data_IF_872818222558
#
_entry.id   IF_872818222558
#
_cell.length_a   1.000
_cell.length_b   1.000
_cell.length_c   1.000
_cell.angle_alpha   90.00
_cell.angle_beta   90.00
_cell.angle_gamma   90.00
#
_symmetry.space_group_name_H-M   'P 1'
#
loop_
_entity.id
_entity.type
_entity.pdbx_description
1 polymer ?
#
# COMPACT_ATOMS: atom_id res chain seq x y z
N UNK A 1 9.50 18.21 16.41
CA UNK A 1 8.52 17.44 15.66
C UNK A 1 9.90 16.54 15.17
N UNK A 2 9.50 15.04 15.72
CA UNK A 2 10.83 13.94 15.57
C UNK A 2 10.36 13.38 13.91
N UNK A 3 11.11 13.04 13.44
CA UNK A 3 10.75 12.59 11.95
C UNK A 3 10.07 11.23 11.75
N UNK A 4 9.24 11.07 10.94
CA UNK A 4 8.14 9.54 11.13
C UNK A 4 8.39 8.63 10.43
N UNK A 5 9.78 9.36 9.90
CA UNK A 5 10.64 8.19 8.95
C UNK A 5 12.26 8.70 9.38
N UNK A 6 12.62 7.48 9.00
CA UNK A 6 13.92 7.34 9.77
C UNK A 6 14.89 8.27 8.70
N UNK A 7 15.62 9.13 8.96
CA UNK A 7 16.36 10.29 8.96
C UNK A 7 17.05 10.14 7.18
N UNK A 8 16.47 11.30 6.43
CA UNK A 8 16.87 10.63 4.88
C UNK A 8 15.32 11.09 4.14
N UNK A 9 14.10 10.95 4.80
CA UNK A 9 12.89 10.84 3.77
C UNK A 9 12.59 11.40 2.82
N UNK A 10 12.97 11.96 2.30
CA UNK A 10 12.96 12.02 0.79
C UNK A 10 14.05 11.42 -0.45
N UNK A 11 14.98 10.25 0.14
CA UNK A 11 15.85 9.98 -0.82
C UNK A 11 15.46 8.32 -0.70
N UNK A 12 15.72 7.47 -1.77
CA UNK A 12 15.91 6.11 -1.62
C UNK A 12 17.01 5.84 -0.89
N UNK A 13 16.73 4.89 0.29
CA UNK A 13 18.59 4.27 1.02
C UNK A 13 18.91 2.40 1.04
N UNK A 14 19.79 2.58 1.39
CA UNK A 14 20.49 1.09 1.25
C UNK A 14 19.12 0.24 2.22
N UNK A 15 18.79 -1.08 2.12
CA UNK A 15 17.96 -1.69 3.02
C UNK A 15 16.76 -1.25 3.31
N UNK A 16 16.05 0.04 2.65
CA UNK A 16 14.69 0.37 2.67
C UNK A 16 13.59 -0.68 1.34
N UNK A 17 12.43 -0.17 2.27
CA UNK A 17 11.27 -1.13 1.42
C UNK A 17 10.81 0.34 -0.01
N UNK A 18 10.72 -0.54 -0.83
CA UNK A 18 10.08 1.00 -1.99
C UNK A 18 9.36 0.22 -3.11
N UNK A 19 8.32 1.34 -3.51
CA UNK A 19 7.27 0.46 -5.14
C UNK A 19 7.80 1.14 -5.78
N UNK A 20 7.78 0.25 -6.43
CA UNK A 20 8.42 0.11 -8.44
C UNK A 20 7.13 0.67 -9.46
N UNK A 21 6.95 1.73 -9.79
CA UNK A 21 5.54 1.68 -10.55
C UNK A 21 6.05 1.59 -11.98
N UNK A 22 5.86 0.80 -13.35
CA UNK A 22 5.97 0.79 -14.21
C UNK A 22 5.36 1.08 -15.04
N UNK A 23 5.27 2.35 -15.55
CA UNK A 23 5.09 2.49 -17.04
C UNK A 23 3.44 3.16 -16.56
N UNK A 24 3.52 4.24 -15.44
CA UNK A 24 2.42 5.01 -14.77
C UNK A 24 1.45 3.86 -14.46
N UNK A 25 1.98 2.90 -13.38
CA UNK A 25 0.79 1.78 -12.96
C UNK A 25 0.01 0.47 -13.49
N UNK A 26 0.70 0.21 -14.67
CA UNK A 26 0.68 -1.19 -15.33
C UNK A 26 0.91 -2.33 -14.76
N UNK A 27 1.83 -1.71 -14.33
CA UNK A 27 2.45 -3.38 -13.07
C UNK A 27 3.32 -2.11 -11.94
N UNK A 28 3.13 -2.54 -10.98
CA UNK A 28 3.72 -2.13 -9.40
C UNK A 28 4.02 -3.30 -8.68
N UNK A 29 5.04 -2.97 -8.12
CA UNK A 29 6.26 -4.12 -7.53
C UNK A 29 6.61 -3.46 -5.97
N UNK A 30 6.28 -4.11 -4.84
CA UNK A 30 7.42 -4.30 -3.88
C UNK A 30 8.83 -4.35 -4.32
N UNK A 31 9.70 -3.79 -3.52
CA UNK A 31 11.30 -4.44 -3.57
C UNK A 31 11.58 -3.43 -2.11
N UNK A 32 12.89 -4.88 -1.74
CA UNK A 32 13.46 -4.22 -0.91
C UNK A 32 14.88 -3.69 -1.69
N UNK A 33 15.38 -3.03 -1.09
CA UNK A 33 16.86 -2.21 -2.19
C UNK A 33 18.04 -2.84 -1.42
N UNK A 34 18.21 -3.78 -1.73
CA UNK A 34 18.99 -4.55 -1.07
C UNK A 34 20.63 -4.60 -2.68
N UNK A 35 21.84 -4.56 -2.39
CA UNK A 35 22.92 -4.81 -3.47
C UNK A 35 22.74 -5.92 -4.59
N UNK A 36 22.17 -6.97 -4.55
CA UNK A 36 21.71 -7.91 -5.30
C UNK A 36 20.15 -7.59 -5.94
N UNK A 37 19.76 -6.62 -5.22
CA UNK A 37 17.93 -6.65 -5.93
C UNK A 37 18.26 -6.10 -7.11
N UNK A 38 17.26 -7.26 -7.81
CA UNK A 38 17.03 -7.27 -9.21
C UNK A 38 15.37 -7.14 -9.56
N UNK A 39 14.78 -6.28 -10.85
CA UNK A 39 13.72 -6.55 -11.27
C UNK A 39 13.90 -6.64 -12.80
N UNK A 40 12.91 -7.78 -12.93
CA UNK A 40 12.89 -7.94 -14.62
C UNK A 40 11.86 -6.75 -15.37
N UNK A 41 11.76 -5.70 -16.15
CA UNK A 41 11.40 -5.11 -16.75
C UNK A 41 12.02 -5.00 -18.37
N UNK A 42 10.28 -5.09 -18.97
CA UNK A 42 10.63 -5.41 -20.18
C UNK A 42 11.17 -6.56 -20.90
N UNK A 43 11.41 -7.94 -20.13
CA UNK A 43 12.39 -8.86 -20.31
C UNK A 43 13.41 -8.58 -20.12
N UNK A 44 14.60 -7.61 -19.33
CA UNK A 44 15.76 -7.24 -18.89
C UNK A 44 15.73 -7.09 -17.56
N UNK A 45 16.86 -8.11 -16.58
CA UNK A 45 17.20 -7.47 -15.38
C UNK A 45 17.72 -6.82 -15.23
N UNK A 46 17.19 -5.45 -14.22
CA UNK A 46 17.92 -4.94 -14.32
C UNK A 46 18.06 -4.56 -12.72
N UNK A 47 18.97 -3.81 -12.06
CA UNK A 47 20.00 -3.66 -10.71
C UNK A 47 19.22 -2.86 -10.94
N UNK A 48 18.92 -2.60 -8.94
CA UNK A 48 18.29 -1.92 -8.11
C UNK A 48 19.40 -0.64 -7.57
N UNK A 49 20.61 -1.38 -8.44
CA UNK A 49 21.54 -0.09 -7.12
C UNK A 49 21.11 1.12 -7.68
N UNK A 50 20.95 2.00 -8.57
CA UNK A 50 21.06 3.13 -9.21
C UNK A 50 19.70 3.92 -8.63
N UNK A 51 18.88 3.11 -8.10
CA UNK A 51 17.61 3.41 -7.20
C UNK A 51 18.48 4.76 -5.54
N UNK A 52 19.31 3.65 -5.42
CA UNK A 52 19.93 4.31 -3.76
C UNK A 52 20.37 5.61 -4.50
N UNK A 53 20.48 6.77 -3.12
CA UNK A 53 20.33 8.08 -2.63
C UNK A 53 19.29 9.30 -3.93
N UNK A 54 18.18 8.57 -4.59
CA UNK A 54 17.71 9.45 -5.83
C UNK A 54 16.46 9.66 -4.82
N UNK A 55 15.95 10.76 -4.72
CA UNK A 55 14.48 11.55 -4.42
C UNK A 55 13.51 10.62 -4.94
N UNK A 56 12.73 9.85 -3.76
CA UNK A 56 11.84 9.30 -4.11
C UNK A 56 10.34 10.30 -5.30
N UNK A 57 9.75 9.80 -6.36
CA UNK A 57 9.33 10.71 -7.10
C UNK A 57 10.32 10.44 -8.88
N UNK A 58 11.97 10.12 -7.93
CA UNK A 58 12.81 10.02 -9.71
C UNK A 58 11.67 9.32 -10.53
N UNK A 59 11.97 9.71 -12.00
CA UNK A 59 11.84 8.44 -13.22
C UNK A 59 13.46 8.18 -13.77
N UNK A 60 13.00 6.89 -14.44
CA UNK A 60 14.06 5.75 -14.39
C UNK A 60 13.86 5.66 -15.99
N UNK A 61 14.77 5.55 -17.10
CA UNK A 61 15.05 4.72 -18.34
C UNK A 61 15.70 3.13 -18.34
N UNK A 62 14.88 2.35 -18.65
CA UNK A 62 15.53 1.04 -19.02
C UNK A 62 16.49 1.04 -20.04
N UNK A 63 17.60 1.28 -20.03
CA UNK A 63 18.80 1.31 -21.26
C UNK A 63 19.42 0.03 -21.63
N UNK A 64 19.81 -0.51 -22.69
CA UNK A 64 20.75 -1.65 -23.06
C UNK A 64 21.75 -1.76 -22.20
N UNK A 65 22.32 -2.76 -21.47
CA UNK A 65 23.86 -2.31 -21.11
C UNK A 65 24.57 -3.48 -22.42
N UNK A 66 26.33 -2.37 -23.05
CA UNK A 66 26.79 -2.70 -24.15
C UNK A 66 27.86 -4.41 -23.52
N UNK A 67 27.34 -5.01 -22.49
CA UNK A 67 28.35 -6.03 -21.97
C UNK A 67 28.61 -7.25 -23.04
N UNK A 68 29.35 -7.11 -23.65
CA UNK A 68 29.80 -7.99 -24.46
C UNK A 68 29.73 -9.72 -24.60
N UNK A 69 28.89 -10.00 -23.60
CA UNK A 69 28.84 -11.22 -23.02
C UNK A 69 26.92 -11.78 -22.67
N UNK A 70 26.57 -11.63 -24.09
CA UNK A 70 24.88 -12.43 -24.16
C UNK A 70 23.97 -12.33 -22.97
N UNK A 71 24.52 -10.93 -21.71
CA UNK A 71 22.95 -10.96 -20.79
C UNK A 71 22.26 -10.03 -20.85
N UNK A 72 20.76 -10.40 -21.42
CA UNK A 72 20.28 -9.23 -21.66
C UNK A 72 19.71 -8.68 -19.91
N UNK A 73 21.02 -7.73 -19.98
CA UNK A 73 20.89 -6.49 -18.67
C UNK A 73 20.48 -5.68 -19.06
N UNK A 74 19.82 -5.38 -18.36
CA UNK A 74 19.40 -3.27 -18.15
C UNK A 74 19.45 -2.45 -17.33
N UNK A 75 20.28 -1.47 -17.83
CA UNK A 75 20.40 -0.43 -16.58
C UNK A 75 19.79 0.68 -16.84
N UNK A 76 19.43 0.90 -15.53
CA UNK A 76 18.14 1.98 -14.98
C UNK A 76 18.94 3.57 -14.88
N UNK A 77 18.72 4.53 -15.97
CA UNK A 77 19.43 5.29 -16.46
C UNK A 77 18.40 6.52 -15.54
N UNK A 78 19.00 7.32 -14.75
CA UNK A 78 17.61 8.34 -14.55
C UNK A 78 17.30 9.30 -15.59
N UNK A 79 16.19 9.03 -15.76
CA UNK A 79 15.05 10.37 -16.54
C UNK A 79 14.64 11.28 -16.14
N UNK A 80 15.31 12.91 -16.06
CA UNK A 80 14.69 13.93 -15.77
C UNK A 80 13.55 13.92 -16.84
N UNK A 81 12.28 13.67 -16.25
CA UNK A 81 11.02 14.51 -17.08
C UNK A 81 11.50 15.72 -17.20
N UNK A 82 12.05 16.01 -18.25
CA UNK A 82 11.89 17.46 -18.91
C UNK A 82 10.54 16.87 -19.97
N UNK A 83 9.35 17.03 -19.25
CA UNK A 83 8.02 16.94 -20.30
C UNK A 83 8.59 18.10 -21.22
N UNK A 84 8.37 17.90 -22.23
CA UNK A 84 8.76 19.14 -23.22
C UNK A 84 7.41 20.04 -22.88
N UNK A 85 7.43 21.09 -22.02
CA UNK A 85 6.14 22.31 -22.00
C UNK A 85 6.61 22.09 -23.79
N UNK A 86 6.30 20.98 -24.77
CA UNK A 86 5.52 22.19 -25.93
C UNK A 86 4.75 22.72 -24.95
N UNK A 87 4.83 24.47 -25.03
CA UNK A 87 4.28 25.29 -25.33
C UNK A 87 4.08 25.26 -26.71
N UNK A 88 2.48 24.62 -26.35
CA UNK A 88 1.55 25.11 -28.22
C UNK A 88 1.21 26.24 -27.53
N UNK A 89 2.14 27.08 -28.61
CA UNK A 89 1.85 28.61 -29.03
C UNK A 89 1.01 28.43 -29.61
N UNK A 90 -0.48 28.76 -29.33
CA UNK A 90 -1.60 28.28 -29.87
C UNK A 90 -1.97 29.06 -31.57
N UNK A 91 -0.52 29.93 -31.97
CA UNK A 91 -0.96 31.02 -33.25
C UNK A 91 -0.71 31.03 -34.42
N UNK A 92 0.00 29.39 -34.56
CA UNK A 92 0.93 29.18 -36.00
C UNK A 92 0.30 28.06 -36.62
N UNK A 93 0.48 26.68 -35.98
CA UNK A 93 0.14 25.71 -36.86
C UNK A 93 -1.86 25.06 -37.12
N UNK A 94 -2.86 25.60 -36.24
CA UNK A 94 -4.06 25.19 -35.92
C UNK A 94 -4.69 24.85 -37.05
N UNK A 95 -4.56 25.27 -38.17
CA UNK A 95 -5.27 25.05 -39.74
C UNK A 95 -5.13 23.96 -40.43
N UNK A 96 -4.05 23.20 -40.42
CA UNK A 96 -3.80 22.13 -41.38
C UNK A 96 -4.26 21.27 -40.45
N UNK A 97 -3.96 20.82 -39.27
CA UNK A 97 -4.05 19.70 -38.71
C UNK A 97 -5.63 19.55 -38.03
N UNK A 98 -6.31 20.36 -38.40
CA UNK A 98 -8.18 20.07 -37.77
C UNK A 98 -8.78 19.12 -39.10
N UNK A 99 -8.23 18.96 -40.35
CA UNK A 99 -8.66 18.45 -41.45
C UNK A 99 -8.28 16.87 -41.67
N UNK A 100 -7.85 16.59 -40.47
CA UNK A 100 -7.30 14.57 -40.53
C UNK A 100 -8.50 13.80 -39.97
N UNK A 101 -8.72 12.98 -40.55
CA UNK A 101 -9.93 11.84 -40.45
C UNK A 101 -9.39 10.70 -40.58
N UNK A 102 -10.15 9.17 -40.21
CA UNK A 102 -9.82 8.11 -40.39
C UNK A 102 -11.01 7.95 -41.63
N UNK A 103 -11.53 8.36 -42.54
CA UNK A 103 -12.24 7.77 -43.67
C UNK A 103 -11.45 6.94 -44.65
N UNK A 104 -10.18 7.48 -44.97
CA UNK A 104 -9.23 6.67 -46.04
C UNK A 104 -8.07 5.81 -44.97
N UNK A 105 -8.22 5.25 -44.12
CA UNK A 105 -7.21 4.45 -43.16
C UNK A 105 -8.17 3.13 -43.50
N UNK A 106 -7.33 2.18 -43.73
CA UNK A 106 -7.32 0.50 -44.38
C UNK A 106 -7.15 0.54 -43.67
N UNK A 107 -7.31 -0.98 -42.45
CA UNK A 107 -6.80 -1.78 -41.68
C UNK A 107 -6.59 -3.27 -43.03
N UNK A 108 -5.81 -3.27 -43.68
CA UNK A 108 -4.59 -4.35 -44.21
C UNK A 108 -3.59 -4.96 -43.81
N UNK A 109 -3.31 -4.56 -42.36
CA UNK A 109 -1.86 -5.06 -41.67
C UNK A 109 -0.58 -4.78 -42.64
N UNK A 110 -0.58 -3.84 -43.55
CA UNK A 110 0.36 -3.65 -44.55
C UNK A 110 1.09 -2.71 -43.79
N UNK A 111 0.71 -1.59 -42.65
CA UNK A 111 0.47 -0.05 -42.69
C UNK A 111 2.02 -0.04 -41.75
N UNK A 112 2.76 -1.26 -41.39
CA UNK A 112 3.71 -0.77 -40.96
C UNK A 112 5.07 -2.01 -41.65
N UNK A 113 6.34 -1.49 -41.95
CA UNK A 113 7.20 -2.28 -43.00
C UNK A 113 8.05 -2.97 -41.86
N UNK A 114 8.68 -2.84 -40.93
CA UNK A 114 9.19 -3.39 -40.24
C UNK A 114 8.86 -4.48 -39.93
N UNK A 115 9.26 -6.09 -39.87
CA UNK A 115 8.66 -7.01 -39.48
C UNK A 115 9.43 -7.22 -37.72
N UNK A 116 8.55 -8.12 -37.37
CA UNK A 116 8.91 -8.87 -35.77
C UNK A 116 10.42 -9.16 -35.15
N UNK A 117 10.77 -10.03 -36.61
CA UNK A 117 12.42 -10.11 -36.63
C UNK A 117 13.19 -8.71 -36.64
N UNK A 118 13.09 -7.74 -37.71
CA UNK A 118 13.69 -6.36 -37.86
C UNK A 118 13.66 -5.66 -36.23
N UNK A 119 12.21 -6.28 -35.69
CA UNK A 119 12.47 -5.19 -34.20
C UNK A 119 13.36 -6.02 -33.18
N UNK A 120 13.32 -7.25 -33.08
CA UNK A 120 14.19 -8.12 -32.65
C UNK A 120 15.63 -7.66 -32.77
N UNK A 121 16.26 -7.62 -33.78
CA UNK A 121 17.58 -7.72 -34.12
C UNK A 121 18.20 -5.75 -33.80
N UNK A 122 16.89 -5.35 -34.20
CA UNK A 122 17.13 -3.85 -32.99
C UNK A 122 17.51 -3.68 -31.72
N UNK A 123 16.84 -4.31 -31.12
CA UNK A 123 16.40 -4.91 -29.55
C UNK A 123 18.20 -5.83 -29.31
N UNK A 124 18.36 -6.67 -30.22
CA UNK A 124 19.94 -7.11 -29.92
C UNK A 124 20.98 -6.29 -30.44
N UNK A 125 20.89 -5.77 -31.07
CA UNK A 125 22.29 -4.65 -31.58
C UNK A 125 22.17 -3.60 -30.60
N UNK A 126 21.34 -3.46 -29.31
CA UNK A 126 21.25 -2.65 -28.27
C UNK A 126 20.59 -1.00 -28.79
N UNK A 127 19.86 -1.00 -29.76
CA UNK A 127 19.22 0.46 -29.68
C UNK A 127 18.68 0.93 -28.79
N UNK A 128 18.43 2.24 -28.45
CA UNK A 128 17.56 2.26 -27.44
C UNK A 128 15.84 2.36 -27.56
N UNK A 129 15.14 2.35 -26.73
CA UNK A 129 14.00 2.02 -26.92
C UNK A 129 13.37 3.08 -27.59
N UNK A 130 13.63 4.38 -27.59
CA UNK A 130 13.23 5.48 -28.08
C UNK A 130 13.68 5.76 -29.84
N UNK A 131 14.74 5.27 -30.21
CA UNK A 131 15.13 5.16 -31.34
C UNK A 131 14.25 3.96 -31.93
N UNK A 132 14.00 3.21 -31.52
CA UNK A 132 13.05 1.60 -31.40
C UNK A 132 11.41 2.42 -32.18
N UNK A 133 11.13 3.49 -31.28
CA UNK A 133 9.98 3.96 -31.32
C UNK A 133 9.64 5.05 -32.50
N UNK A 134 10.84 5.62 -32.73
CA UNK A 134 11.10 6.56 -33.89
C UNK A 134 11.36 5.63 -34.93
N UNK A 135 11.76 4.54 -35.03
CA UNK A 135 12.37 3.79 -36.19
C UNK A 135 10.96 3.19 -36.47
N UNK A 136 9.77 2.87 -35.65
CA UNK A 136 9.09 2.22 -35.93
C UNK A 136 7.26 3.80 -36.37
N UNK A 137 7.96 4.44 -36.37
CA UNK A 137 7.48 6.20 -36.79
C UNK A 137 7.41 6.19 -37.90
N UNK A 138 8.88 6.18 -38.47
CA UNK A 138 9.42 6.40 -39.86
C UNK A 138 9.03 5.25 -40.97
N UNK A 139 8.60 4.26 -40.46
CA UNK A 139 8.10 2.95 -40.74
C UNK A 139 6.87 2.76 -41.19
N UNK A 140 6.43 3.94 -40.53
CA UNK A 140 4.76 3.85 -40.69
C UNK A 140 4.39 4.21 -41.55
N UNK A 141 3.80 3.80 -42.62
CA UNK A 141 2.46 4.65 -44.35
C UNK A 141 1.28 5.83 -43.95
N UNK A 142 1.08 4.92 -42.24
CA UNK A 142 -0.36 5.28 -41.92
C UNK A 142 0.00 6.76 -40.72
N UNK A 143 0.95 6.79 -40.36
CA UNK A 143 0.93 7.29 -39.31
C UNK A 143 1.21 9.11 -39.48
N UNK A 144 1.44 9.73 -40.70
CA UNK A 144 1.17 10.93 -41.05
C UNK A 144 -0.03 11.40 -41.21
N UNK A 145 -1.17 10.49 -42.19
CA UNK A 145 -2.65 10.31 -42.16
C UNK A 145 -3.21 10.67 -40.67
N UNK A 146 -2.63 9.92 -39.63
CA UNK A 146 -3.68 10.08 -38.46
C UNK A 146 -4.07 11.31 -38.00
N UNK A 147 -4.35 11.19 -37.06
CA UNK A 147 -5.05 12.53 -36.10
C UNK A 147 -4.08 12.62 -34.98
N UNK A 148 -3.73 14.21 -34.66
CA UNK A 148 -2.72 14.32 -33.35
C UNK A 148 -3.21 13.43 -32.48
N UNK A 149 -4.30 13.21 -31.68
CA UNK A 149 -4.33 11.98 -30.58
C UNK A 149 -4.30 10.83 -31.00
N UNK A 150 -4.47 10.62 -32.42
CA UNK A 150 -4.39 9.15 -32.76
C UNK A 150 -2.91 8.73 -32.91
N UNK A 151 -2.29 10.08 -33.20
CA UNK A 151 -0.45 9.83 -33.18
C UNK A 151 0.06 9.98 -31.80
N UNK A 152 -0.49 10.63 -30.83
CA UNK A 152 0.06 10.37 -29.31
C UNK A 152 -0.01 9.11 -28.68
N UNK A 153 -0.92 8.74 -28.94
CA UNK A 153 -1.88 7.42 -28.51
C UNK A 153 -1.05 6.45 -29.09
N UNK A 154 -0.32 6.90 -30.66
CA UNK A 154 0.41 5.38 -31.02
C UNK A 154 1.86 5.74 -29.85
N UNK A 155 2.13 6.73 -30.26
CA UNK A 155 3.62 7.49 -29.51
C UNK A 155 3.77 6.29 -28.40
N UNK A 156 2.78 6.72 -27.11
CA UNK A 156 2.64 6.39 -25.83
C UNK A 156 2.26 4.53 -25.64
N UNK A 157 1.97 3.94 -26.81
CA UNK A 157 1.45 2.66 -26.58
C UNK A 157 2.95 2.20 -27.07
N UNK A 158 3.46 2.39 -28.21
CA UNK A 158 5.41 2.22 -28.67
C UNK A 158 5.99 2.51 -27.55
N UNK A 159 6.12 3.42 -26.55
CA UNK A 159 6.51 3.86 -25.68
C UNK A 159 6.58 2.75 -24.99
N UNK A 160 5.77 2.55 -24.14
CA UNK A 160 5.06 2.04 -22.93
C UNK A 160 5.89 0.37 -23.56
N UNK A 161 6.04 -0.21 -24.70
CA UNK A 161 6.82 -1.72 -25.14
C UNK A 161 7.80 -1.67 -25.10
N UNK A 162 8.59 -0.78 -25.71
CA UNK A 162 9.66 -0.46 -26.32
C UNK A 162 10.55 0.21 -25.36
N UNK A 163 10.20 1.00 -24.73
CA UNK A 163 11.04 1.80 -23.28
C UNK A 163 10.14 2.39 -22.54
N UNK A 164 10.28 1.17 -21.81
CA UNK A 164 9.81 1.16 -20.35
C UNK A 164 10.12 2.28 -19.63
N UNK A 165 9.27 2.91 -18.59
CA UNK A 165 9.68 3.67 -17.74
C UNK A 165 9.25 3.05 -16.29
N UNK A 166 10.60 3.26 -15.16
CA UNK A 166 9.94 3.11 -14.36
C UNK A 166 10.45 4.64 -13.23
N UNK A 167 9.13 4.56 -12.14
CA UNK A 167 8.88 5.74 -11.10
C UNK A 167 8.93 4.88 -10.03
N UNK A 168 10.32 5.88 -8.93
CA UNK A 168 10.58 5.50 -7.80
C UNK A 168 9.49 5.74 -6.89
N UNK A 169 8.76 4.91 -6.05
CA UNK A 169 7.47 5.59 -5.00
C UNK A 169 7.98 5.24 -4.23
N UNK A 170 7.63 5.84 -3.09
CA UNK A 170 7.50 5.60 -1.50
C UNK A 170 6.61 5.11 -1.28
N UNK A 171 6.69 4.32 -0.52
CA UNK A 171 5.96 3.65 0.54
C UNK A 171 5.01 4.29 1.33
N UNK A 172 3.87 4.24 1.29
CA UNK A 172 2.69 4.90 2.11
C UNK A 172 1.76 4.42 2.62
N UNK A 173 0.86 4.66 3.44
CA UNK A 173 -0.59 4.20 3.90
C UNK A 173 -1.64 3.90 2.40
N UNK A 174 -1.29 5.16 1.45
CA UNK A 174 -1.93 5.33 0.28
C UNK A 174 -1.35 4.48 -0.74
N UNK A 175 0.04 4.56 -0.98
CA UNK A 175 1.01 3.50 -2.04
C UNK A 175 0.58 2.40 -2.13
N UNK A 176 0.68 1.58 -0.44
CA UNK A 176 1.18 0.51 -0.23
C UNK A 176 -0.75 -0.10 -0.38
N UNK A 177 -1.84 0.62 0.18
CA UNK A 177 -3.06 0.34 -0.29
C UNK A 177 -3.41 -0.23 -1.76
N UNK A 178 -3.17 0.70 -2.43
CA UNK A 178 -3.07 1.19 -4.20
C UNK A 178 -2.32 -0.63 -4.50
N UNK A 179 -1.52 -0.33 -4.14
CA UNK A 179 -0.36 -1.85 -4.78
C UNK A 179 -0.79 -3.02 -4.06
N UNK A 180 -1.60 -2.72 -3.32
CA UNK A 180 -1.78 -4.57 -2.57
C UNK A 180 -3.22 -4.51 -3.11
N UNK A 181 -4.26 -3.45 -3.55
CA UNK A 181 -5.06 -3.74 -3.84
C UNK A 181 -5.33 -4.20 -5.82
N UNK A 182 -4.03 -3.54 -6.15
CA UNK A 182 -3.88 -4.36 -7.74
C UNK A 182 -3.22 -5.62 -7.82
N UNK A 183 -2.28 -5.88 -6.98
CA UNK A 183 -1.68 -7.24 -7.02
C UNK A 183 -2.32 -8.69 -6.45
N UNK A 184 -2.64 -8.40 -5.06
CA UNK A 184 -3.11 -9.23 -3.96
C UNK A 184 -4.15 -8.47 -3.46
N UNK A 185 -5.47 -8.33 -3.66
CA UNK A 185 -6.89 -7.82 -3.47
C UNK A 185 -7.03 -8.45 -2.21
N UNK A 186 -7.34 -9.87 -2.01
CA UNK A 186 -7.43 -10.65 -0.73
C UNK A 186 -6.89 -10.50 0.40
N UNK A 187 -5.32 -10.31 0.47
CA UNK A 187 -4.87 -9.75 1.76
C UNK A 187 -5.38 -8.53 2.53
N UNK A 188 -5.51 -7.83 1.68
CA UNK A 188 -6.38 -6.13 2.47
C UNK A 188 -7.57 -6.48 2.43
N UNK A 189 -8.25 -7.67 2.64
CA UNK A 189 -9.74 -7.05 2.39
C UNK A 189 -10.72 -6.67 1.36
N UNK A 190 -10.04 -6.83 0.46
CA UNK A 190 -10.50 -5.61 -1.09
C UNK A 190 -10.44 -4.14 -0.70
N UNK A 191 -9.92 -4.03 0.52
CA UNK A 191 -9.97 -2.15 1.12
C UNK A 191 -9.36 -1.54 0.44
N UNK A 192 -9.96 -0.24 -0.33
CA UNK A 192 -9.46 0.90 -1.43
C UNK A 192 -9.46 2.02 -0.64
N UNK A 193 -8.24 2.96 -1.18
CA UNK A 193 -7.76 4.04 -0.78
C UNK A 193 -8.62 4.94 0.33
N UNK A 194 -9.96 5.10 -0.66
CA UNK A 194 -10.70 6.06 -0.30
C UNK A 194 -11.33 5.51 0.90
N UNK A 195 -11.83 3.91 1.43
CA UNK A 195 -12.24 3.45 2.55
C UNK A 195 -11.34 3.13 3.41
N UNK A 196 -9.73 2.97 3.28
CA UNK A 196 -9.22 3.27 4.38
C UNK A 196 -8.41 4.95 4.58
N UNK A 197 -9.36 5.63 3.72
CA UNK A 197 -9.05 7.03 4.47
C UNK A 197 -10.23 7.42 5.32
N UNK A 198 -10.91 6.94 4.55
CA UNK A 198 -12.19 7.19 5.72
C UNK A 198 -12.84 6.27 7.10
N UNK A 199 -11.96 5.24 6.88
CA UNK A 199 -12.08 4.65 8.20
C UNK A 199 -11.00 5.19 9.24
N UNK A 200 -9.92 5.18 8.22
CA UNK A 200 -8.93 6.50 9.98
C UNK A 200 -9.41 7.79 9.68
N UNK A 201 -10.14 8.51 9.21
CA UNK A 201 -11.00 9.72 9.15
C UNK A 201 -12.34 9.53 10.18
N UNK A 202 -12.96 8.42 10.43
CA UNK A 202 -13.93 7.77 11.31
C UNK A 202 -13.54 7.51 12.63
N UNK A 203 -12.47 6.89 12.62
CA UNK A 203 -11.63 7.10 14.15
C UNK A 203 -11.31 7.76 14.44
N UNK A 204 -10.88 9.15 14.17
CA UNK A 204 -10.60 10.06 14.36
C UNK A 204 -8.91 10.03 14.67
N UNK A 205 -8.08 9.41 13.81
CA UNK A 205 -7.13 9.12 13.83
C UNK A 205 -5.73 10.38 14.15
N UNK A 206 -5.32 10.76 15.19
CA UNK A 206 -4.56 12.25 15.06
C UNK A 206 -3.82 11.58 16.19
N UNK A 207 -2.43 12.85 15.67
CA UNK A 207 -1.42 12.42 16.99
C UNK A 207 -1.47 12.25 18.56
N UNK A 208 -1.10 11.99 19.52
CA UNK A 208 -1.14 11.46 20.35
C UNK A 208 -2.24 10.70 21.12
N UNK A 209 -2.89 10.32 19.99
CA UNK A 209 -4.45 8.83 20.14
C UNK A 209 -3.21 7.30 20.44
N UNK A 210 -4.15 6.92 21.47
CA UNK A 210 -3.85 5.79 21.85
C UNK A 210 -4.91 5.18 20.83
N UNK A 211 -4.73 4.42 19.84
CA UNK A 211 -5.73 3.64 19.09
C UNK A 211 -6.07 1.97 19.42
N UNK A 212 -6.87 1.55 19.60
CA UNK A 212 -7.03 -0.30 19.68
C UNK A 212 -7.33 -0.11 18.79
N UNK A 213 -6.51 -1.67 17.88
CA UNK A 213 -6.57 -1.93 16.33
C UNK A 213 -6.95 -3.47 16.49
N UNK A 214 -7.95 -4.07 15.41
CA UNK A 214 -8.11 -5.11 15.10
C UNK A 214 -7.55 -5.22 13.75
N UNK A 215 -7.08 -5.67 13.14
CA UNK A 215 -5.93 -6.26 11.60
C UNK A 215 -5.69 -7.25 11.40
N UNK A 216 -6.47 -8.19 10.32
CA UNK A 216 -6.69 -8.71 9.88
C UNK A 216 -5.95 -8.86 8.83
N UNK A 217 -6.03 -7.60 7.83
CA UNK A 217 -5.85 -7.37 6.49
C UNK A 217 -3.97 -7.16 6.42
N UNK A 218 -3.21 -7.91 6.96
CA UNK A 218 -1.52 -8.59 6.93
C UNK A 218 -1.17 -6.64 7.77
N UNK A 219 -1.65 -6.29 8.65
CA UNK A 219 -0.94 -5.04 9.04
C UNK A 219 -0.99 -3.98 8.23
N UNK A 220 -1.72 -3.48 7.48
CA UNK A 220 -2.43 -2.14 6.25
C UNK A 220 -2.79 -1.25 7.51
N UNK A 221 -3.90 -1.47 8.27
CA UNK A 221 -4.01 -0.58 9.35
C UNK A 221 -3.83 -0.37 10.10
N UNK A 222 -2.66 -1.26 10.92
CA UNK A 222 -1.93 -0.45 12.07
C UNK A 222 -0.58 0.23 11.37
N UNK A 223 -0.48 -0.15 10.02
CA UNK A 223 0.75 1.06 9.40
C UNK A 223 -0.13 2.15 9.01
N UNK A 224 -1.04 2.14 8.37
CA UNK A 224 -1.72 3.49 8.22
C UNK A 224 -2.14 4.25 9.53
N UNK A 225 -2.56 3.62 11.02
CA UNK A 225 -2.37 4.40 12.32
C UNK A 225 -1.43 4.60 12.67
N UNK A 226 -0.45 3.93 12.30
CA UNK A 226 1.22 4.36 12.78
C UNK A 226 1.88 5.71 11.84
N UNK A 227 2.07 5.74 10.67
CA UNK A 227 2.18 6.60 10.01
C UNK A 227 1.19 7.99 10.53
N UNK A 228 0.04 7.95 10.55
CA UNK A 228 -0.64 9.11 11.23
C UNK A 228 -0.22 9.68 12.44
N UNK A 229 0.03 8.58 13.36
CA UNK A 229 0.28 8.91 14.79
C UNK A 229 1.99 9.73 14.63
N UNK A 230 2.56 9.19 13.46
CA UNK A 230 3.86 10.34 13.33
C UNK A 230 4.92 9.83 14.51
N UNK A 231 4.53 8.45 15.02
CA UNK A 231 5.87 8.20 16.62
C UNK A 231 4.89 9.01 18.07
N UNK A 232 3.75 9.83 17.73
CA UNK A 232 3.05 10.13 18.88
C UNK A 232 1.53 9.30 19.19
N UNK A 233 1.67 9.13 20.49
CA UNK A 233 0.74 7.99 21.04
C UNK A 233 1.00 6.05 20.44
N UNK A 234 0.05 5.69 20.55
CA UNK A 234 0.13 4.07 20.63
C UNK A 234 -0.53 3.82 19.63
N UNK A 235 -0.11 2.44 18.96
CA UNK A 235 -1.17 1.90 18.24
C UNK A 235 -1.11 0.05 19.01
N UNK A 236 -2.12 0.07 19.29
CA UNK A 236 -2.06 -1.24 20.05
C UNK A 236 -3.00 -2.20 19.77
N UNK A 237 -2.36 -3.14 18.99
CA UNK A 237 -2.79 -4.21 17.96
C UNK A 237 -3.51 -5.38 18.97
N UNK A 238 -4.56 -5.77 19.35
CA UNK A 238 -5.30 -6.93 19.46
C UNK A 238 -6.23 -7.92 18.99
N UNK A 239 -6.08 -9.29 19.35
CA UNK A 239 -6.23 -10.16 18.40
C UNK A 239 -6.80 -11.24 19.55
N UNK A 240 -7.77 -12.33 18.66
CA UNK A 240 -8.39 -13.36 19.66
C UNK A 240 -7.40 -14.48 19.36
N UNK A 241 -7.20 -14.75 20.85
CA UNK A 241 -6.40 -16.57 21.01
C UNK A 241 -4.90 -16.42 21.36
N UNK A 242 -3.94 -16.94 20.96
CA UNK A 242 -2.78 -17.34 21.56
C UNK A 242 -2.10 -16.56 20.65
N UNK A 243 -1.74 -17.23 19.22
CA UNK A 243 -0.96 -16.62 18.24
C UNK A 243 -1.97 -15.77 17.25
N UNK A 244 -0.52 -14.31 17.38
CA UNK A 244 -1.46 -13.55 16.18
C UNK A 244 -1.36 -13.43 14.76
N UNK A 245 -2.06 -12.90 14.17
CA UNK A 245 -2.08 -13.25 12.82
C UNK A 245 -0.61 -12.37 12.17
N UNK A 246 0.06 -12.36 10.88
CA UNK A 246 1.26 -11.55 10.52
C UNK A 246 0.84 -10.36 10.29
N UNK A 247 1.68 -9.23 10.81
CA UNK A 247 1.47 -8.14 10.06
C UNK A 247 2.86 -7.51 9.64
N UNK A 248 3.05 -8.77 8.80
CA UNK A 248 4.65 -8.29 7.80
C UNK A 248 4.46 -6.98 6.54
N UNK A 249 2.99 -6.29 6.53
CA UNK A 249 3.23 -4.93 5.38
C UNK A 249 3.30 -3.75 6.08
N UNK A 250 3.65 -4.18 7.30
CA UNK A 250 4.02 -2.60 8.43
C UNK A 250 5.76 -2.64 8.15
N UNK A 251 6.49 -3.42 7.85
CA UNK A 251 7.90 -3.62 7.58
C UNK A 251 7.99 -2.91 6.26
N UNK A 252 6.84 -2.75 5.62
CA UNK A 252 6.91 -1.88 4.15
C UNK A 252 7.19 -0.18 3.95
N UNK A 253 6.54 -0.19 5.29
CA UNK A 253 6.25 1.63 5.63
C UNK A 253 7.70 2.21 5.87
N UNK A 254 8.33 1.43 5.97
CA UNK A 254 10.07 2.02 6.39
C UNK A 254 10.23 2.60 7.68
N UNK A 255 9.01 2.21 8.79
CA UNK A 255 9.02 3.27 10.14
C UNK A 255 10.34 3.61 10.92
N UNK A 256 10.39 4.50 11.44
CA UNK A 256 11.55 4.67 12.48
C UNK A 256 11.69 3.96 13.57
N UNK A 257 13.08 3.52 14.44
CA UNK A 257 13.04 2.74 15.55
C UNK A 257 11.81 3.71 16.30
N UNK A 258 11.71 4.26 16.31
CA UNK A 258 10.77 5.24 17.38
C UNK A 258 9.29 5.29 17.14
N UNK A 259 8.75 4.99 15.95
CA UNK A 259 7.48 5.35 15.43
C UNK A 259 7.40 3.89 15.46
N UNK A 260 8.39 2.07 15.04
CA UNK A 260 8.21 0.81 15.49
C UNK A 260 7.84 0.68 16.70
N UNK A 261 8.33 1.49 17.51
CA UNK A 261 8.33 0.82 19.62
C UNK A 261 7.04 1.72 19.44
N UNK A 262 6.40 2.00 19.18
CA UNK A 262 5.18 2.57 19.52
C UNK A 262 4.23 1.45 19.26
N UNK A 263 4.05 0.75 18.38
CA UNK A 263 3.47 -0.35 17.74
C UNK A 263 3.50 -1.68 18.55
N UNK A 264 2.20 -1.62 19.31
CA UNK A 264 2.59 -3.17 20.48
C UNK A 264 1.44 -3.88 20.09
N UNK A 265 1.37 -5.18 20.86
CA UNK A 265 0.55 -5.95 20.56
C UNK A 265 0.25 -6.37 21.73
N UNK A 266 -1.27 -6.89 22.17
CA UNK A 266 -1.82 -7.78 23.62
C UNK A 266 -3.00 -8.85 23.12
N UNK A 267 -3.18 -9.84 23.23
CA UNK A 267 -3.99 -10.59 23.06
C UNK A 267 -5.47 -9.57 23.55
N UNK A 268 -6.68 -10.16 23.30
CA UNK A 268 -7.81 -9.49 23.97
C UNK A 268 -8.08 -9.95 25.58
N UNK A 269 -7.87 -10.91 26.05
CA UNK A 269 -7.97 -11.45 26.83
C UNK A 269 -6.89 -10.70 28.39
N UNK A 270 -5.78 -10.35 27.87
CA UNK A 270 -4.98 -9.95 28.79
C UNK A 270 -5.32 -8.43 29.16
N UNK A 271 -6.01 -7.69 27.61
CA UNK A 271 -6.79 -6.24 28.28
C UNK A 271 -7.54 -6.16 29.18
N UNK A 272 -8.67 -7.39 29.33
CA UNK A 272 -9.76 -7.77 30.14
C UNK A 272 -9.47 -8.22 31.27
N UNK A 273 -8.39 -8.90 31.56
CA UNK A 273 -7.93 -9.29 33.11
C UNK A 273 -7.77 -8.26 33.23
N UNK A 274 -6.94 -7.42 32.87
CA UNK A 274 -6.53 -6.12 33.45
C UNK A 274 -7.95 -5.14 34.02
N UNK A 275 -8.90 -5.06 33.58
CA UNK A 275 -10.01 -4.89 33.84
C UNK A 275 -10.85 -4.97 35.20
N UNK A 276 -10.64 -6.42 35.04
CA UNK A 276 -11.59 -7.09 36.40
C UNK A 276 -11.01 -7.39 37.31
N UNK A 277 -9.02 -7.42 37.15
CA UNK A 277 -8.62 -7.17 38.36
C UNK A 277 -8.27 -6.33 39.50
N UNK A 278 -9.21 -6.12 40.23
CA UNK A 278 -9.04 -5.44 41.46
C UNK A 278 -8.45 -6.73 41.96
N UNK A 279 -7.14 -6.44 42.80
CA UNK A 279 -6.50 -6.80 43.39
C UNK A 279 -5.99 -8.44 43.88
N UNK A 280 -4.79 -8.06 42.43
CA UNK A 280 -3.72 -9.18 42.87
C UNK A 280 -2.75 -8.51 42.22
N UNK A 281 -1.34 -8.74 43.53
CA UNK A 281 -0.11 -8.41 42.43
C UNK A 281 0.51 -9.75 41.63
N UNK A 282 0.89 -9.30 40.46
CA UNK A 282 1.30 -10.17 39.55
C UNK A 282 2.68 -10.83 40.22
N UNK A 283 2.59 -12.11 40.32
CA UNK A 283 3.73 -13.01 40.46
C UNK A 283 5.02 -12.94 39.40
N UNK A 284 5.86 -12.44 39.00
CA UNK A 284 7.03 -12.82 38.28
C UNK A 284 7.60 -13.90 38.21
N UNK A 285 7.46 -15.09 37.96
CA UNK A 285 8.21 -16.00 38.31
C UNK A 285 9.10 -16.08 36.70
N UNK A 286 10.09 -15.34 37.44
CA UNK A 286 11.82 -15.66 36.92
C UNK A 286 12.38 -16.64 37.00
N UNK A 287 12.78 -17.50 36.21
CA UNK A 287 13.88 -18.59 36.53
C UNK A 287 14.95 -19.37 35.70
N UNK A 288 15.68 -18.71 35.12
CA UNK A 288 17.00 -19.03 34.47
C UNK A 288 17.47 -20.70 34.07
N UNK A 289 17.98 -20.78 32.90
CA UNK A 289 18.78 -21.64 32.20
C UNK A 289 19.20 -23.00 32.86
N UNK A 290 19.74 -23.82 32.24
CA UNK A 290 20.10 -24.50 31.19
C UNK A 290 20.23 -26.13 30.92
N UNK A 291 20.59 -26.60 29.51
CA UNK A 291 21.45 -27.16 29.40
C UNK A 291 21.40 -28.28 28.42
N UNK A 292 22.54 -28.18 27.14
CA UNK A 292 22.65 -28.37 25.51
C UNK A 292 21.80 -30.17 25.68
N UNK A 293 21.09 -30.59 24.52
CA UNK A 293 21.91 -31.99 23.60
C UNK A 293 21.49 -31.73 22.00
N UNK A 294 22.06 -32.29 21.80
CA UNK A 294 21.50 -32.60 19.82
C UNK A 294 22.15 -33.80 19.27
N UNK A 295 22.36 -34.16 18.37
CA UNK A 295 21.19 -34.27 17.55
C UNK A 295 20.77 -35.60 16.90
N UNK A 296 19.38 -36.29 16.76
CA UNK A 296 19.38 -37.20 15.18
C UNK A 296 18.19 -36.80 14.48
N UNK A 297 18.55 -37.21 12.92
CA UNK A 297 18.54 -36.80 11.87
C UNK A 297 16.48 -37.53 11.20
N UNK A 298 16.31 -36.33 10.57
CA UNK A 298 15.38 -36.69 9.10
C UNK A 298 13.97 -36.54 9.00
N UNK A 299 13.07 -36.09 8.09
CA UNK A 299 12.87 -36.10 6.69
C UNK A 299 12.21 -35.12 6.26
N UNK A 300 11.97 -34.57 4.76
CA UNK A 300 12.26 -33.62 4.18
C UNK A 300 11.35 -33.04 3.32
N UNK A 301 11.08 -31.53 3.45
CA UNK A 301 9.91 -30.76 2.72
C UNK A 301 9.96 -29.63 2.08
N UNK A 302 10.79 -29.38 1.25
CA UNK A 302 11.04 -28.41 0.77
C UNK A 302 10.41 -27.13 -0.18
N UNK A 303 10.21 -25.71 0.95
CA UNK A 303 9.56 -24.86 -0.17
C UNK A 303 10.17 -23.23 0.58
N UNK A 304 10.24 -22.65 -0.59
CA UNK A 304 11.81 -21.84 -0.87
C UNK A 304 12.16 -20.50 0.41
N UNK A 305 13.33 -20.78 0.58
CA UNK A 305 13.60 -19.57 1.76
C UNK A 305 13.62 -18.21 1.08
N UNK A 306 13.18 -17.24 1.32
CA UNK A 306 13.53 -16.08 1.43
C UNK A 306 13.44 -15.02 2.77
N UNK A 307 13.79 -15.65 4.00
CA UNK A 307 13.88 -15.02 5.38
C UNK A 307 14.95 -15.35 6.01
N UNK A 308 16.31 -14.41 5.79
CA UNK A 308 16.97 -14.28 7.11
C UNK A 308 18.62 -13.05 6.66
N UNK A 309 18.52 -11.81 6.89
CA UNK A 309 18.83 -11.27 7.57
C UNK A 309 18.99 -9.97 8.29
N UNK A 310 19.24 -10.51 10.01
CA UNK A 310 18.90 -10.44 10.73
C UNK A 310 20.02 -8.55 10.76
N UNK A 311 19.23 -7.29 10.76
CA UNK A 311 19.86 -6.53 11.33
C UNK A 311 18.83 -6.06 12.63
N UNK A 312 19.58 -5.88 13.51
CA UNK A 312 19.26 -5.65 14.63
C UNK A 312 18.45 -4.23 14.93
N UNK A 313 17.15 -4.59 14.38
CA UNK A 313 15.93 -3.12 13.82
C UNK A 313 14.35 -3.50 14.89
N UNK A 314 14.34 -2.70 15.83
CA UNK A 314 13.30 -2.62 16.77
C UNK A 314 12.37 -3.74 15.79
N UNK A 315 11.55 -4.50 16.95
CA UNK A 315 10.39 -5.43 15.99
C UNK A 315 8.89 -4.62 16.66
N UNK A 316 8.43 -4.30 15.22
CA UNK A 316 7.30 -3.81 15.39
C UNK A 316 5.91 -5.05 16.00
N UNK A 317 5.12 -4.79 17.05
CA UNK A 317 4.66 -6.05 17.47
C UNK A 317 4.94 -6.47 18.91
N UNK A 318 5.97 -5.85 19.93
CA UNK A 318 6.08 -6.00 21.43
C UNK A 318 5.00 -6.09 21.89
N UNK A 319 5.29 -7.02 23.17
CA UNK A 319 4.34 -6.43 24.11
C UNK A 319 4.00 -5.34 24.74
N UNK A 320 3.20 -4.51 25.31
CA UNK A 320 3.26 -3.30 25.86
C UNK A 320 3.57 -2.90 27.03
N UNK A 321 4.48 -2.35 27.60
CA UNK A 321 5.01 -1.90 28.97
C UNK A 321 3.64 -2.22 29.95
N UNK A 322 4.31 -2.76 31.09
CA UNK A 322 3.23 -2.58 32.02
C UNK A 322 2.79 -1.45 32.33
N UNK A 323 3.57 -0.52 32.60
CA UNK A 323 3.08 0.88 33.26
C UNK A 323 1.62 1.72 32.33
N UNK A 324 2.52 1.09 30.43
CA UNK A 324 0.91 1.62 29.68
C UNK A 324 0.24 0.98 29.51
N UNK A 325 -0.03 -0.62 29.59
CA UNK A 325 -1.21 -1.34 30.39
C UNK A 325 -2.22 -0.85 31.86
N UNK A 326 -1.03 -0.39 32.78
CA UNK A 326 -2.07 0.64 33.25
C UNK A 326 -2.51 1.49 33.21
N UNK A 327 -2.30 2.90 32.44
CA UNK A 327 -2.82 3.87 32.17
C UNK A 327 -3.70 3.31 31.06
N UNK A 328 -3.83 2.41 30.18
CA UNK A 328 -5.09 2.06 28.95
C UNK A 328 -6.21 1.68 30.28
N UNK A 329 -6.14 0.75 31.27
CA UNK A 329 -6.71 0.41 32.39
C UNK A 329 -7.66 1.40 33.04
N UNK A 330 -6.82 2.66 33.18
CA UNK A 330 -7.59 3.67 33.72
C UNK A 330 -8.26 4.43 32.97
N UNK A 331 -7.41 4.95 31.60
CA UNK A 331 -8.37 6.20 31.10
C UNK A 331 -8.98 5.25 29.46
N UNK A 332 -8.52 4.01 29.23
CA UNK A 332 -8.97 3.57 28.33
C UNK A 332 -8.27 4.05 26.84
N UNK A 333 -8.83 3.33 25.56
CA UNK A 333 -8.18 3.88 24.39
C UNK A 333 -9.22 4.79 23.75
N UNK A 334 -8.22 5.55 22.97
CA UNK A 334 -8.85 6.77 22.75
C UNK A 334 -10.02 6.50 21.40
N UNK A 335 -9.61 5.42 20.61
CA UNK A 335 -10.15 5.32 19.08
C UNK A 335 -10.25 3.58 19.25
N UNK A 336 -11.20 3.23 18.44
CA UNK A 336 -11.41 1.66 18.02
C UNK A 336 -11.46 1.36 16.45
N UNK A 337 -10.56 0.53 15.78
CA UNK A 337 -10.25 0.59 14.19
C UNK A 337 -10.57 -1.14 14.16
N UNK A 338 -11.90 -1.47 13.36
CA UNK A 338 -11.63 -3.32 13.48
C UNK A 338 -11.66 -3.39 11.67
N UNK A 339 -10.63 -4.31 11.26
CA UNK A 339 -10.74 -4.30 10.25
C UNK A 339 -10.71 -5.86 9.91
N UNK A 340 -11.76 -6.95 10.08
CA UNK A 340 -11.89 -8.07 9.94
C UNK A 340 -13.09 -9.19 9.03
N UNK A 341 -12.32 -8.77 7.64
CA UNK A 341 -13.58 -8.86 6.90
C UNK A 341 -14.15 -10.45 6.93
N UNK A 342 -13.43 -11.65 7.53
CA UNK A 342 -13.92 -12.78 7.96
C UNK A 342 -14.12 -13.44 9.00
N UNK A 343 -14.46 -12.38 9.91
CA UNK A 343 -15.21 -12.87 11.17
C UNK A 343 -16.48 -12.20 11.69
N UNK A 344 -17.05 -12.89 12.04
CA UNK A 344 -18.43 -12.26 12.90
C UNK A 344 -17.72 -11.05 13.89
N UNK A 345 -18.67 -9.89 13.43
CA UNK A 345 -18.70 -8.88 13.98
C UNK A 345 -19.22 -8.38 15.60
N UNK A 346 -20.43 -9.11 15.62
CA UNK A 346 -21.26 -8.80 16.58
C UNK A 346 -20.68 -8.94 17.96
N UNK A 347 -20.65 -10.22 18.21
CA UNK A 347 -19.84 -10.41 19.74
C UNK A 347 -18.62 -9.41 20.01
N UNK A 348 -17.77 -9.97 18.91
CA UNK A 348 -16.76 -9.00 18.84
C UNK A 348 -16.26 -7.53 19.28
N UNK A 349 -17.40 -7.41 18.53
CA UNK A 349 -17.19 -5.65 18.97
C UNK A 349 -17.70 -5.44 20.15
N UNK A 350 -18.85 -6.12 20.85
CA UNK A 350 -19.37 -5.80 22.34
C UNK A 350 -18.61 -5.95 23.13
N UNK A 351 -17.49 -6.71 23.07
CA UNK A 351 -16.04 -7.13 23.85
C UNK A 351 -15.09 -6.07 23.83
N UNK A 352 -14.97 -5.07 22.43
CA UNK A 352 -13.78 -4.42 22.62
C UNK A 352 -14.13 -3.05 23.06
N UNK A 353 -15.78 -2.68 22.68
CA UNK A 353 -16.38 -1.23 23.20
C UNK A 353 -15.89 -0.94 24.60
N UNK A 354 -16.28 -1.82 25.91
CA UNK A 354 -15.66 -1.10 26.75
C UNK A 354 -14.15 -0.16 26.99
N UNK A 355 -13.83 -1.18 26.18
CA UNK A 355 -12.13 -1.03 26.58
C UNK A 355 -12.22 0.76 26.25
N UNK A 356 -12.94 1.35 24.88
CA UNK A 356 -12.65 2.90 24.79
C UNK A 356 -12.65 3.77 26.32
N UNK A 357 -11.99 5.07 25.94
CA UNK A 357 -12.15 6.11 27.12
C UNK A 357 -13.87 6.34 26.30
N UNK A 358 -14.20 7.04 27.31
CA UNK A 358 -15.88 8.07 27.15
C UNK A 358 -15.99 8.64 25.75
N UNK A 359 -16.83 8.16 25.27
CA UNK A 359 -17.01 9.41 23.77
C UNK A 359 -16.21 8.99 23.01
N UNK A 360 -15.08 8.00 23.13
CA UNK A 360 -14.31 7.36 21.86
C UNK A 360 -15.00 7.39 20.76
N UNK A 361 -14.59 7.39 19.32
CA UNK A 361 -15.08 7.24 18.27
C UNK A 361 -15.16 5.46 17.93
N UNK A 362 -15.62 4.94 17.43
CA UNK A 362 -15.08 2.93 16.35
C UNK A 362 -15.57 3.47 14.88
N UNK A 363 -14.63 2.87 14.33
CA UNK A 363 -14.98 2.48 12.66
C UNK A 363 -14.28 1.09 12.33
N UNK A 364 -15.35 0.55 11.72
CA UNK A 364 -15.66 -0.85 11.75
C UNK A 364 -15.04 -1.09 9.97
N UNK A 365 -14.22 -2.01 9.46
CA UNK A 365 -14.26 -2.32 7.94
C UNK A 365 -14.90 -3.63 7.61
N UNK A 366 -15.43 -3.69 6.55
CA UNK A 366 -16.13 -4.94 5.80
C UNK A 366 -16.19 -5.01 4.34
N UNK A 367 -16.17 -6.17 4.35
CA UNK A 367 -15.84 -6.30 2.62
C UNK A 367 -17.81 -6.00 2.40
N UNK A 368 -18.62 -6.71 2.76
CA UNK A 368 -19.94 -6.61 2.59
C UNK A 368 -20.99 -6.11 3.66
N UNK A 369 -22.24 -5.76 3.54
CA UNK A 369 -22.96 -5.01 4.10
C UNK A 369 -23.51 -5.57 5.24
N UNK A 370 -23.86 -6.71 4.88
CA UNK A 370 -24.98 -7.55 6.13
C UNK A 370 -24.46 -7.64 7.21
N UNK A 371 -22.82 -8.12 7.22
CA UNK A 371 -22.44 -8.34 9.06
C UNK A 371 -22.03 -6.99 10.05
N UNK A 372 -22.20 -5.73 9.04
CA UNK A 372 -22.50 -4.25 9.02
C UNK A 372 -23.49 -4.30 9.92
N UNK A 373 -24.96 -4.19 9.03
CA UNK A 373 -26.45 -4.09 9.02
C UNK A 373 -26.64 -4.71 10.46
N UNK A 374 -25.86 -6.08 10.81
CA UNK A 374 -26.53 -7.00 11.93
C UNK A 374 -25.51 -6.23 13.18
N UNK A 375 -24.04 -6.05 13.12
CA UNK A 375 -23.39 -5.66 13.89
C UNK A 375 -24.07 -4.28 14.66
N UNK A 376 -24.30 -2.93 13.08
CA UNK A 376 -25.13 -1.95 13.92
C UNK A 376 -26.68 -2.22 14.70
N UNK A 377 -27.75 -2.97 14.47
CA UNK A 377 -29.36 -3.65 15.54
C UNK A 377 -28.10 -4.21 16.38
N UNK A 378 -26.93 -4.51 16.76
CA UNK A 378 -26.60 -5.16 18.14
C UNK A 378 -26.57 -4.22 19.01
N UNK A 379 -25.86 -3.15 18.50
CA UNK A 379 -25.04 -2.09 19.31
C UNK A 379 -26.33 -0.80 19.64
N UNK A 380 -27.39 -0.84 18.97
CA UNK A 380 -28.61 -0.39 19.13
C UNK A 380 -29.51 -1.14 20.15
N UNK A 381 -29.60 -1.92 20.03
CA UNK A 381 -30.18 -2.88 20.86
C UNK A 381 -29.53 -3.10 21.98
N UNK A 382 -28.05 -3.18 22.36
CA UNK A 382 -27.68 -2.81 23.76
C UNK A 382 -27.41 -1.24 24.36
N UNK A 383 -28.08 -0.43 23.72
CA UNK A 383 -27.94 0.98 23.60
C UNK A 383 -26.36 1.82 23.90
N UNK A 384 -25.60 0.68 23.15
CA UNK A 384 -23.65 1.11 23.94
C UNK A 384 -22.79 2.03 22.75
N UNK A 385 -23.49 2.61 21.80
CA UNK A 385 -23.40 3.46 20.65
C UNK A 385 -24.37 4.53 20.46
N UNK A 386 -24.17 5.65 20.24
CA UNK A 386 -24.52 6.35 19.59
C UNK A 386 -24.15 7.32 18.23
N UNK A 387 -24.92 8.11 17.03
CA UNK A 387 -24.04 8.22 15.83
C UNK A 387 -23.99 7.14 14.64
N UNK A 388 -24.27 5.79 14.84
CA UNK A 388 -24.13 5.01 14.08
C UNK A 388 -24.28 4.88 12.66
N UNK A 389 -23.52 4.82 11.72
CA UNK A 389 -23.60 5.18 10.18
C UNK A 389 -23.11 3.88 9.59
N UNK A 390 -23.59 3.61 8.44
CA UNK A 390 -23.15 2.81 7.63
C UNK A 390 -22.87 3.48 6.26
N UNK A 391 -21.24 3.32 6.16
CA UNK A 391 -20.61 4.50 4.53
C UNK A 391 -20.49 3.79 3.61
N UNK A 392 -20.81 3.96 2.25
CA UNK A 392 -20.05 3.49 1.17
C UNK A 392 -19.33 4.22 0.08
N UNK A 393 -17.82 4.19 0.72
CA UNK A 393 -17.12 5.10 -0.59
C UNK A 393 -17.28 5.00 -1.99
N UNK A 394 -16.99 5.60 -2.89
CA UNK A 394 -17.50 5.78 -4.02
C UNK A 394 -16.33 6.55 -4.78
N UNK A 395 -15.28 6.04 -5.66
CA UNK A 395 -14.15 6.76 -6.20
C UNK A 395 -14.24 6.77 -7.20
N UNK A 396 -13.92 7.64 -8.72
CA UNK A 396 -13.80 7.95 -9.80
C UNK A 396 -12.82 8.07 -10.34
N UNK A 397 -12.06 8.18 -11.01
CA UNK A 397 -10.62 8.25 -11.17
C UNK A 397 -10.79 9.17 -12.90
N UNK A 398 -10.08 9.94 -13.16
CA UNK A 398 -10.61 10.68 -14.55
C UNK A 398 -9.04 10.71 -15.48
N UNK A 399 -9.22 10.61 -16.79
CA UNK A 399 -7.99 11.44 -17.58
C UNK A 399 -8.37 12.68 -17.64
N UNK A 400 -7.20 13.28 -17.57
CA UNK A 400 -7.41 14.86 -17.67
C UNK A 400 -6.40 15.16 -18.44
N UNK A 401 -6.73 15.29 -19.57
CA UNK A 401 -5.98 15.86 -20.90
C UNK A 401 -6.66 16.47 -22.03
N UNK A 402 -5.48 17.35 -22.60
CA UNK A 402 -6.26 18.69 -23.62
C UNK A 402 -7.26 18.42 -24.97
N UNK A 403 -8.48 18.58 -24.94
CA UNK A 403 -9.61 18.25 -25.63
C UNK A 403 -10.07 16.53 -24.98
N UNK A 404 -9.84 15.47 -24.30
CA UNK A 404 -9.81 14.45 -23.95
C UNK A 404 -10.38 13.98 -22.45
N UNK A 405 -10.53 15.02 -21.66
CA UNK A 405 -10.94 14.89 -20.32
C UNK A 405 -12.31 14.18 -20.30
N UNK A 406 -12.52 12.52 -19.74
CA UNK A 406 -13.39 11.99 -19.18
C UNK A 406 -12.83 10.66 -18.12
N UNK A 407 -13.62 10.38 -17.52
CA UNK A 407 -13.77 8.91 -16.55
C UNK A 407 -13.23 7.59 -17.16
N UNK A 408 -12.12 7.32 -16.45
CA UNK A 408 -11.45 5.59 -16.77
C UNK A 408 -13.06 4.93 -16.84
N UNK A 409 -12.75 3.96 -18.84
CA UNK A 409 -13.99 3.30 -18.89
C UNK A 409 -14.29 2.05 -17.93
N UNK A 410 -13.22 1.73 -17.42
CA UNK A 410 -12.84 0.25 -16.63
C UNK A 410 -12.34 0.60 -15.47
N UNK A 411 -12.78 1.04 -13.74
CA UNK A 411 -12.38 0.90 -13.13
C UNK A 411 -13.11 0.27 -11.84
N UNK A 412 -12.14 -0.54 -10.73
CA UNK A 412 -13.32 -1.28 -9.66
C UNK A 412 -13.95 -0.02 -8.92
N UNK A 413 -15.53 -0.52 -9.22
CA UNK A 413 -16.81 -0.60 -8.86
C UNK A 413 -16.73 -0.32 -7.04
N UNK A 414 -16.03 -1.55 -6.03
CA UNK A 414 -16.18 -1.76 -4.77
C UNK A 414 -14.90 -1.53 -4.07
N UNK A 415 -15.09 -0.76 -2.72
CA UNK A 415 -14.04 -0.63 -2.15
C UNK A 415 -14.67 -1.10 -0.86
N UNK A 416 -15.51 -1.91 -0.54
CA UNK A 416 -15.95 -2.12 1.14
C UNK A 416 -16.49 -0.94 1.87
N UNK A 417 -17.47 -1.81 2.45
CA UNK A 417 -18.19 -0.67 3.53
C UNK A 417 -18.01 0.10 5.36
N UNK A 418 -18.39 0.60 5.89
CA UNK A 418 -17.63 1.31 6.91
C UNK A 418 -18.44 1.52 8.08
N UNK A 419 -19.13 1.05 8.95
CA UNK A 419 -20.11 0.95 10.37
C UNK A 419 -18.68 1.81 11.27
N UNK A 420 -19.33 3.32 11.19
CA UNK A 420 -18.95 4.17 12.56
C UNK A 420 -19.88 4.66 13.01
N UNK A 421 -19.48 5.23 14.60
CA UNK A 421 -20.23 5.54 15.77
C UNK A 421 -19.26 5.73 17.14
N UNK A 422 -20.07 6.33 17.78
CA UNK A 422 -19.34 6.92 19.17
C UNK A 422 -19.71 5.91 20.28
N UNK A 423 -19.00 5.46 20.93
CA UNK A 423 -19.26 4.69 22.16
C UNK A 423 -19.63 5.54 23.66
N UNK A 424 -20.47 5.15 23.82
CA UNK A 424 -21.50 5.23 25.50
C UNK A 424 -21.68 4.43 26.28
N UNK A 425 -21.03 5.12 27.30
CA UNK A 425 -21.28 3.89 28.81
C UNK A 425 -22.57 4.20 29.22
N UNK A 426 -23.06 3.00 29.02
CA UNK A 426 -24.87 3.03 30.08
C UNK A 426 -24.68 3.25 31.28
N UNK A 427 -25.34 4.20 31.50
CA UNK A 427 -25.68 4.91 32.51
C UNK A 427 -25.54 3.74 33.41
N UNK A 428 -25.19 3.30 34.70
CA UNK A 428 -25.93 2.70 36.00
C UNK A 428 -26.83 3.14 36.54
N UNK A 429 -27.72 2.22 36.38
CA UNK A 429 -28.89 2.59 37.39
C UNK A 429 -28.91 3.24 38.56
N UNK A 430 -29.23 4.48 38.71
CA UNK A 430 -29.10 5.12 39.42
C UNK A 430 -30.24 4.59 40.30
N UNK A 431 -29.51 3.81 41.15
CA UNK A 431 -30.37 3.19 42.60
C UNK A 431 -30.85 4.26 43.42
N UNK A 432 -31.42 4.99 43.34
CA UNK A 432 -31.85 6.04 44.05
C UNK A 432 -31.68 5.49 45.95
N UNK A 433 -31.55 6.62 46.88
CA UNK A 433 -31.12 6.57 48.25
C UNK A 433 -32.22 7.42 48.27
#
# INVERSE_FOLDING_TARGET
MQPIFKAGSAEAWKGCSVILDINDGDRVIFSRLTPRATVDIGGRKCSLQPLVGRPFGSTFRVEPCDSEGGDYSGVLVSYATDAPSRDDDPTQDGKEHERRDNRSLVDNNTAQTLSSDDIEAMKRNGLSGDAIVEALIANSSTFGKKTMQSQEKYILKKQKKYAPKLLLRRPSARSICETYLKQNADRTGFMRVDSLSLLLSMANVGAYSDVLVVDMVGGLVVGAVAERLGGTGYVCRTYLGTVPSSIDIVGIFNFSSDVTSRIVQSPLSDLYSLRNSGNAPCVLNDSIQGEADEPSAASDCKRDDCASVASTSAKAGMAPSSERMKYWREHGFSSLIVAAPEYELGSYVSDLLPLLSYSAPFAIYHRCLEPLATCMHSLVVSEMAVGLQISEPWLREYQVLPSRTHPHMKMNSFGGYILSGIWVRKPEAYSGE
#
